data_IF_759901232298
#
_entry.id   IF_759901232298
#
_cell.length_a   1.000
_cell.length_b   1.000
_cell.length_c   1.000
_cell.angle_alpha   90.00
_cell.angle_beta   90.00
_cell.angle_gamma   90.00
#
_symmetry.space_group_name_H-M   'P 1'
#
loop_
_entity.id
_entity.type
_entity.pdbx_description
1 polymer ?
#
# COMPACT_ATOMS: atom_id res chain seq x y z
N UNK A 1 -16.07 -2.89 20.42
CA UNK A 1 -16.33 -2.56 19.94
C UNK A 1 -16.67 -0.75 19.74
N UNK A 2 -16.17 -0.02 18.88
CA UNK A 2 -16.67 1.32 19.35
C UNK A 2 -17.74 1.65 18.94
N UNK A 3 -18.67 2.32 20.33
CA UNK A 3 -20.35 2.46 19.86
C UNK A 3 -20.05 4.06 19.31
N UNK A 4 -19.26 4.55 18.63
CA UNK A 4 -19.45 5.73 17.94
C UNK A 4 -19.46 6.09 16.41
N UNK A 5 -20.02 6.92 15.71
CA UNK A 5 -20.64 6.71 14.49
C UNK A 5 -18.99 8.09 13.87
N UNK A 6 -18.53 7.42 12.81
CA UNK A 6 -17.44 8.00 12.12
C UNK A 6 -18.05 8.95 10.99
N UNK A 7 -17.62 9.75 10.03
CA UNK A 7 -18.14 10.20 8.88
C UNK A 7 -16.64 10.66 7.78
N UNK A 8 -16.30 10.60 7.39
CA UNK A 8 -15.46 11.24 5.95
C UNK A 8 -15.50 11.42 4.81
N UNK A 9 -15.23 11.98 3.57
CA UNK A 9 -15.03 12.10 2.39
C UNK A 9 -14.59 10.71 1.64
N UNK A 10 -14.94 9.98 1.17
CA UNK A 10 -14.29 8.18 0.40
C UNK A 10 -13.52 8.39 -0.80
N UNK A 11 -13.83 9.83 -1.21
CA UNK A 11 -13.41 10.27 -2.47
C UNK A 11 -12.21 10.94 -2.50
N UNK A 12 -11.07 10.65 -3.59
CA UNK A 12 -10.24 11.65 -3.81
C UNK A 12 -10.56 12.75 -3.85
N UNK A 13 -9.16 13.98 -3.19
CA UNK A 13 -9.60 15.27 -3.18
C UNK A 13 -9.52 16.30 -4.76
N UNK A 14 -9.77 16.79 -4.60
CA UNK A 14 -9.93 17.69 -5.91
C UNK A 14 -11.67 17.80 -6.66
N UNK A 15 -11.34 17.94 -7.86
CA UNK A 15 -12.70 17.87 -8.77
C UNK A 15 -13.20 16.71 -9.04
N UNK A 16 -14.11 16.45 -9.25
CA UNK A 16 -14.85 15.27 -9.85
C UNK A 16 -16.19 15.58 -10.31
N UNK A 17 -16.60 14.44 -10.87
CA UNK A 17 -18.18 14.41 -11.42
C UNK A 17 -18.92 13.83 -9.79
N UNK A 18 -18.42 13.30 -9.21
CA UNK A 18 -19.12 12.73 -8.15
C UNK A 18 -18.63 12.75 -6.81
N UNK A 19 -18.62 13.23 -5.31
CA UNK A 19 -18.04 12.45 -4.17
C UNK A 19 -18.99 12.50 -3.28
N UNK A 20 -17.95 11.08 -2.15
CA UNK A 20 -19.08 10.06 -1.58
C UNK A 20 -18.58 10.76 -0.44
N UNK A 21 -19.27 10.49 0.74
CA UNK A 21 -19.59 10.55 1.69
C UNK A 21 -19.78 9.51 2.60
N UNK A 22 -18.94 8.45 3.14
CA UNK A 22 -19.15 7.62 4.03
C UNK A 22 -19.73 7.95 5.40
N UNK A 23 -20.18 7.40 6.33
CA UNK A 23 -20.85 7.27 7.19
C UNK A 23 -21.02 5.99 8.31
N UNK A 24 -20.47 5.83 9.23
CA UNK A 24 -20.47 3.70 9.24
C UNK A 24 -20.37 4.02 11.22
N UNK A 25 -21.01 3.09 11.26
CA UNK A 25 -21.10 3.28 13.10
C UNK A 25 -22.65 2.65 13.52
N UNK A 26 -22.95 2.04 15.00
CA UNK A 26 -24.15 1.58 15.15
C UNK A 26 -25.05 3.12 15.43
N UNK A 27 -26.03 2.67 14.75
CA UNK A 27 -27.41 4.00 14.58
C UNK A 27 -26.89 5.10 13.38
N UNK A 28 -25.74 4.44 12.19
CA UNK A 28 -25.39 5.57 11.04
C UNK A 28 -26.97 5.92 10.35
N UNK A 29 -27.54 4.79 10.38
CA UNK A 29 -28.65 4.82 9.70
C UNK A 29 -29.38 5.70 9.54
N UNK A 30 -29.87 5.77 11.43
CA UNK A 30 -30.67 6.71 11.66
C UNK A 30 -30.32 8.11 11.61
N UNK A 31 -29.33 8.61 10.80
CA UNK A 31 -28.95 9.98 10.73
C UNK A 31 -29.82 10.37 9.56
N UNK A 32 -30.05 9.27 8.38
CA UNK A 32 -30.62 9.78 7.02
C UNK A 32 -31.84 10.52 7.49
N UNK A 33 -32.75 11.02 7.68
CA UNK A 33 -33.77 11.93 8.10
C UNK A 33 -32.92 13.43 8.21
N UNK A 34 -32.00 13.25 8.88
CA UNK A 34 -31.70 14.63 9.28
C UNK A 34 -30.28 15.33 8.18
N UNK A 35 -30.13 14.36 7.10
CA UNK A 35 -29.52 14.32 6.39
C UNK A 35 -30.10 14.44 4.89
N UNK A 36 -31.10 13.84 4.37
CA UNK A 36 -31.36 13.30 3.06
C UNK A 36 -32.89 13.46 3.32
N UNK A 37 -33.90 14.16 2.25
CA UNK A 37 -35.35 14.49 2.08
C UNK A 37 -35.37 13.94 0.48
N UNK A 38 -36.47 13.33 0.10
CA UNK A 38 -37.41 13.13 1.34
C UNK A 38 -37.03 11.95 1.88
N UNK A 39 -36.71 11.84 2.97
CA UNK A 39 -36.43 10.30 3.80
C UNK A 39 -37.00 9.24 2.97
N UNK A 40 -37.01 7.85 2.73
CA UNK A 40 -37.78 6.92 1.87
C UNK A 40 -38.42 6.28 3.26
N UNK A 41 -39.43 5.79 3.46
CA UNK A 41 -40.14 5.03 4.30
C UNK A 41 -41.44 4.21 3.52
N UNK A 42 -41.28 2.85 3.56
CA UNK A 42 -40.31 2.01 4.14
C UNK A 42 -38.72 2.22 3.80
N UNK A 43 -37.74 2.32 4.73
CA UNK A 43 -36.37 2.47 4.10
C UNK A 43 -36.06 0.96 3.57
N UNK A 44 -35.34 0.58 2.45
CA UNK A 44 -34.92 -0.54 1.97
C UNK A 44 -33.31 -0.64 1.86
N UNK A 45 -32.75 -1.27 2.78
CA UNK A 45 -31.19 -1.13 2.49
C UNK A 45 -30.58 -1.73 1.11
N UNK A 46 -29.63 -1.13 0.89
CA UNK A 46 -28.60 -1.48 -0.56
C UNK A 46 -29.43 -0.80 -2.13
N UNK A 47 -30.65 0.21 -1.35
CA UNK A 47 -31.37 0.65 -2.38
C UNK A 47 -30.69 2.57 -2.52
N UNK A 48 -30.14 2.63 -3.87
CA UNK A 48 -30.44 4.08 -3.97
C UNK A 48 -31.19 4.92 -4.13
N UNK A 49 -31.28 5.89 -3.20
CA UNK A 49 -32.24 7.06 -3.22
C UNK A 49 -31.61 8.43 -4.25
N UNK A 50 -32.32 9.28 -4.85
CA UNK A 50 -32.50 10.33 -5.22
C UNK A 50 -33.27 11.50 -4.26
N UNK A 51 -32.63 12.39 -3.87
CA UNK A 51 -33.31 13.39 -2.62
C UNK A 51 -32.38 15.03 -2.70
N UNK A 52 -32.84 15.62 -2.16
CA UNK A 52 -32.12 16.36 -1.60
C UNK A 52 -31.39 16.16 0.04
N UNK A 53 -29.87 16.50 -0.65
CA UNK A 53 -28.46 16.28 0.52
C UNK A 53 -28.94 17.62 1.61
N UNK A 54 -28.82 17.95 3.10
CA UNK A 54 -29.23 18.60 3.58
C UNK A 54 -28.89 18.68 5.14
N UNK A 55 -28.68 20.39 5.51
CA UNK A 55 -28.21 20.79 6.72
C UNK A 55 -29.19 21.28 7.57
N UNK A 56 -28.66 20.81 8.91
CA UNK A 56 -29.74 21.46 9.69
C UNK A 56 -30.90 20.43 10.55
N UNK A 57 -30.86 20.40 11.72
CA UNK A 57 -32.32 19.11 12.10
C UNK A 57 -33.48 20.37 12.10
N UNK A 58 -33.14 21.50 12.45
CA UNK A 58 -34.48 22.24 13.04
C UNK A 58 -35.04 23.15 11.95
N UNK A 59 -33.74 24.01 10.47
CA UNK A 59 -34.36 24.44 9.42
C UNK A 59 -33.55 24.16 8.34
N UNK A 60 -34.16 22.79 7.76
CA UNK A 60 -33.15 22.19 6.71
C UNK A 60 -33.11 22.75 5.40
N UNK A 61 -31.93 23.29 5.31
CA UNK A 61 -31.30 24.03 4.19
C UNK A 61 -30.87 22.87 2.68
N UNK A 62 -31.42 23.23 2.01
CA UNK A 62 -30.49 22.22 1.17
C UNK A 62 -28.73 22.53 0.12
N UNK A 63 -28.46 21.82 1.01
CA UNK A 63 -26.96 21.79 0.13
C UNK A 63 -26.71 21.40 -1.23
N UNK A 64 -27.21 20.14 -1.58
CA UNK A 64 -27.19 19.76 -2.89
C UNK A 64 -28.20 18.89 -3.53
N UNK A 65 -28.38 18.17 -4.38
CA UNK A 65 -28.97 17.20 -5.09
C UNK A 65 -28.43 15.57 -5.22
N UNK A 66 -28.17 14.99 -4.41
CA UNK A 66 -27.18 13.76 -4.70
C UNK A 66 -28.44 12.44 -4.42
N UNK A 67 -27.28 11.57 -4.05
CA UNK A 67 -27.96 10.09 -3.72
C UNK A 67 -27.70 9.94 -2.06
N UNK A 68 -28.25 8.83 -1.72
CA UNK A 68 -27.97 7.90 -0.25
C UNK A 68 -28.60 6.59 -0.44
N UNK A 69 -27.51 5.78 0.23
CA UNK A 69 -27.95 4.07 -0.04
C UNK A 69 -27.23 4.16 1.39
N UNK A 70 -28.71 2.97 1.77
CA UNK A 70 -28.30 2.49 3.37
C UNK A 70 -27.95 1.30 3.33
N UNK A 71 -26.92 0.73 4.68
CA UNK A 71 -26.60 -0.61 4.68
C UNK A 71 -26.95 -1.05 6.09
N UNK A 72 -27.09 -2.33 5.79
CA UNK A 72 -27.82 -2.67 7.52
C UNK A 72 -26.30 -3.72 8.65
N UNK A 73 -26.55 -3.79 9.69
CA UNK A 73 -25.31 -4.54 10.06
C UNK A 73 -24.98 -5.69 9.08
N UNK A 74 -23.70 -5.94 9.03
CA UNK A 74 -23.04 -6.74 8.44
C UNK A 74 -23.19 -7.04 7.04
N UNK A 75 -23.24 -6.07 6.47
CA UNK A 75 -23.51 -5.93 4.74
C UNK A 75 -23.16 -5.05 4.19
N UNK A 76 -22.39 -4.12 5.23
CA UNK A 76 -21.23 -2.75 4.68
C UNK A 76 -20.05 -3.49 4.57
N UNK A 77 -19.27 -2.49 4.09
CA UNK A 77 -17.51 -2.76 4.25
C UNK A 77 -17.00 -2.88 5.65
N UNK A 78 -17.62 -2.00 6.44
CA UNK A 78 -17.12 -1.98 7.70
C UNK A 78 -17.81 -3.17 8.81
N UNK A 79 -19.10 -3.59 8.30
CA UNK A 79 -19.43 -4.65 8.72
C UNK A 79 -20.66 -4.30 10.02
N UNK A 80 -20.25 -2.54 10.19
CA UNK A 80 -21.24 -1.29 10.76
C UNK A 80 -22.54 -1.08 10.11
N UNK A 81 -23.78 -0.66 10.76
CA UNK A 81 -24.44 -0.17 9.94
C UNK A 81 -23.75 1.66 8.93
N UNK A 82 -24.06 1.49 7.92
CA UNK A 82 -23.35 2.34 6.73
C UNK A 82 -24.43 3.31 6.16
N UNK A 83 -24.24 4.67 6.13
CA UNK A 83 -24.70 5.21 5.33
C UNK A 83 -24.03 5.77 4.38
N UNK A 84 -24.15 5.92 2.99
CA UNK A 84 -23.44 6.32 2.35
C UNK A 84 -24.15 7.50 1.06
N UNK A 85 -23.68 9.05 1.15
CA UNK A 85 -24.43 10.09 0.81
C UNK A 85 -23.26 10.94 -0.47
N UNK A 86 -23.96 10.91 -1.33
CA UNK A 86 -23.22 11.11 -2.78
C UNK A 86 -23.62 12.28 -3.52
N UNK A 87 -22.82 13.54 -3.65
CA UNK A 87 -23.05 14.64 -3.84
C UNK A 87 -22.65 15.37 -4.73
N UNK A 88 -22.33 16.27 -5.77
CA UNK A 88 -21.39 17.03 -6.64
C UNK A 88 -20.05 16.63 -6.45
N UNK A 89 -19.11 16.77 -7.10
CA UNK A 89 -17.51 16.51 -6.75
C UNK A 89 -16.87 17.58 -6.67
N UNK A 90 -17.30 18.47 -6.28
CA UNK A 90 -17.15 20.33 -5.69
C UNK A 90 -16.37 19.71 -4.57
N UNK A 91 -14.94 20.30 -4.07
CA UNK A 91 -14.54 20.15 -2.43
C UNK A 91 -15.36 20.67 -1.30
N UNK A 92 -15.79 21.58 -2.22
CA UNK A 92 -16.71 22.76 -1.23
C UNK A 92 -17.86 22.01 -0.40
N UNK A 93 -18.70 21.55 -1.80
CA UNK A 93 -20.03 20.89 -1.69
C UNK A 93 -19.93 19.13 -0.76
N UNK A 94 -18.89 18.26 -0.42
CA UNK A 94 -18.52 17.57 -0.33
C UNK A 94 -18.00 18.11 1.44
N UNK A 95 -17.03 18.95 1.37
CA UNK A 95 -17.14 19.43 2.78
C UNK A 95 -18.28 19.69 3.52
N UNK A 96 -19.35 20.48 2.88
CA UNK A 96 -20.65 20.80 3.85
C UNK A 96 -21.29 19.85 3.94
N UNK A 97 -21.56 18.51 3.15
CA UNK A 97 -22.43 17.49 3.43
C UNK A 97 -21.53 16.52 4.62
N UNK A 98 -20.04 16.34 4.82
CA UNK A 98 -19.59 15.86 5.72
C UNK A 98 -19.46 16.83 7.08
N UNK A 99 -19.50 18.52 6.76
CA UNK A 99 -20.11 18.84 8.32
C UNK A 99 -21.44 18.74 8.76
N UNK A 100 -22.18 18.42 7.45
CA UNK A 100 -23.69 18.58 8.22
C UNK A 100 -23.58 17.15 8.90
N UNK A 101 -23.07 16.07 8.66
CA UNK A 101 -23.10 14.37 8.52
C UNK A 101 -22.24 14.42 10.21
N UNK A 102 -21.28 15.07 10.52
CA UNK A 102 -20.70 15.54 12.16
C UNK A 102 -21.61 16.34 13.00
N UNK A 103 -22.69 17.76 12.53
CA UNK A 103 -23.43 17.97 13.04
C UNK A 103 -24.74 17.19 13.34
N UNK A 104 -24.96 16.15 12.44
CA UNK A 104 -25.66 15.29 12.84
C UNK A 104 -26.13 14.49 14.20
N UNK A 105 -24.04 14.28 14.29
CA UNK A 105 -23.61 13.41 16.04
C UNK A 105 -22.36 12.25 15.13
N UNK A 106 -22.36 12.41 13.94
CA UNK A 106 -20.85 11.94 13.86
C UNK A 106 -19.79 12.26 14.21
N UNK A 107 -18.32 12.10 14.61
CA UNK A 107 -17.17 12.48 14.52
C UNK A 107 -16.70 12.18 13.22
N UNK A 108 -15.29 12.94 12.66
CA UNK A 108 -14.19 12.63 12.04
C UNK A 108 -13.73 11.09 11.75
N UNK A 109 -13.52 10.79 11.05
CA UNK A 109 -13.00 9.42 10.88
C UNK A 109 -11.48 9.50 10.81
N UNK A 110 -10.55 8.47 11.89
CA UNK A 110 -8.88 8.46 11.23
C UNK A 110 -8.68 7.92 9.97
N UNK A 111 -7.38 8.59 9.22
CA UNK A 111 -7.03 7.78 8.44
C UNK A 111 -6.99 6.45 8.70
N UNK A 112 -7.52 5.61 7.77
CA UNK A 112 -7.59 3.88 7.43
C UNK A 112 -8.79 3.54 8.61
N UNK A 113 -8.99 4.41 9.51
CA UNK A 113 -10.49 3.99 10.08
C UNK A 113 -11.65 2.92 9.79
N UNK A 114 -12.10 3.32 8.78
CA UNK A 114 -13.05 1.82 8.04
C UNK A 114 -12.05 0.75 7.81
N UNK A 115 -11.30 0.96 7.28
CA UNK A 115 -10.47 -0.64 6.96
C UNK A 115 -9.81 -1.18 8.77
N UNK A 116 -9.76 -0.13 9.78
CA UNK A 116 -9.59 -1.12 10.52
C UNK A 116 -10.75 -1.56 11.54
N UNK A 117 -11.93 -0.44 11.17
CA UNK A 117 -13.27 -1.79 11.66
C UNK A 117 -13.58 -2.52 10.79
N UNK A 118 -13.48 -2.39 9.71
CA UNK A 118 -13.69 -4.03 8.59
C UNK A 118 -12.60 -5.33 9.48
N UNK A 119 -11.71 -4.87 10.14
CA UNK A 119 -10.73 -6.07 10.21
C UNK A 119 -11.05 -6.71 11.75
N UNK A 120 -11.86 -5.49 13.04
CA UNK A 120 -11.79 -5.64 14.23
C UNK A 120 -13.34 -6.55 14.06
N UNK A 121 -14.22 -6.27 12.94
CA UNK A 121 -15.71 -6.94 12.96
C UNK A 121 -15.42 -8.00 11.86
N UNK A 122 -14.36 -8.96 12.07
CA UNK A 122 -13.87 -9.64 10.87
C UNK A 122 -14.29 -9.42 9.66
N UNK A 123 -14.79 -9.11 8.99
CA UNK A 123 -14.66 -8.82 7.68
C UNK A 123 -13.62 -8.76 6.76
N UNK A 124 -12.15 -8.66 7.01
CA UNK A 124 -11.64 -8.77 6.26
C UNK A 124 -10.39 -9.00 7.14
N UNK A 125 -9.81 -9.97 6.66
CA UNK A 125 -8.08 -10.26 7.53
C UNK A 125 -7.28 -9.05 7.63
N UNK A 126 -5.71 -9.00 8.09
CA UNK A 126 -5.33 -8.09 8.60
C UNK A 126 -4.23 -7.51 7.38
N UNK A 127 -3.89 -9.04 6.47
CA UNK A 127 -3.46 -9.19 4.82
C UNK A 127 -4.55 -8.36 4.04
N UNK A 128 -5.73 -9.15 3.89
CA UNK A 128 -6.29 -8.31 3.33
C UNK A 128 -7.03 -6.84 3.15
N UNK A 129 -6.84 -6.17 4.66
CA UNK A 129 -6.62 -4.56 5.11
C UNK A 129 -5.25 -3.89 4.26
N UNK A 130 -4.09 -4.54 4.65
CA UNK A 130 -2.91 -4.31 3.95
C UNK A 130 -3.20 -4.13 2.69
N UNK A 131 -4.22 -5.01 1.90
CA UNK A 131 -4.07 -5.24 0.14
C UNK A 131 -4.90 -3.69 -0.02
N UNK A 132 -5.90 -3.66 0.99
CA UNK A 132 -6.83 -2.39 0.67
C UNK A 132 -6.19 -1.17 0.68
N UNK A 133 -5.08 -0.73 1.13
CA UNK A 133 -3.98 0.28 1.10
C UNK A 133 -2.97 0.20 0.17
N UNK A 134 -2.78 -1.21 -0.47
CA UNK A 134 -1.87 -1.37 -1.60
C UNK A 134 -2.41 -0.99 -2.96
N UNK A 135 -3.41 -1.13 -3.32
CA UNK A 135 -4.48 -1.15 -3.93
C UNK A 135 -4.84 0.16 -4.34
N UNK A 136 -5.04 1.17 -3.58
CA UNK A 136 -5.81 2.72 -3.52
C UNK A 136 -4.36 3.51 -3.87
N UNK A 137 -2.84 2.68 -3.43
CA UNK A 137 -1.27 3.25 -3.84
C UNK A 137 -0.71 2.86 -4.79
N UNK A 138 -1.32 1.72 -5.69
CA UNK A 138 -0.70 1.11 -6.99
C UNK A 138 -0.47 1.95 -7.95
N UNK A 139 0.51 2.19 -8.30
CA UNK A 139 0.74 3.04 -9.64
C UNK A 139 1.19 2.05 -10.74
N UNK A 140 0.98 1.02 -10.64
CA UNK A 140 1.06 -0.27 -12.14
C UNK A 140 0.31 -1.19 -12.21
N UNK A 141 0.06 -1.56 -13.32
CA UNK A 141 -1.15 -2.52 -13.44
C UNK A 141 -0.56 -3.95 -12.81
N UNK A 142 0.50 -4.15 -12.51
CA UNK A 142 0.98 -5.17 -12.01
C UNK A 142 0.71 -5.20 -10.28
N UNK A 143 0.73 -3.90 -10.07
CA UNK A 143 0.82 -3.53 -8.35
C UNK A 143 -0.60 -3.96 -8.22
N UNK A 144 -1.46 -3.14 -9.09
CA UNK A 144 -2.96 -4.05 -8.98
C UNK A 144 -3.48 -4.69 -8.77
N UNK A 145 -2.92 -5.80 -9.70
CA UNK A 145 -3.26 -7.50 -9.95
C UNK A 145 -2.82 -7.86 -8.58
N UNK A 146 -1.74 -7.64 -7.92
CA UNK A 146 -0.97 -8.22 -6.89
C UNK A 146 -1.68 -7.89 -5.59
N UNK A 147 -2.08 -6.46 -5.47
CA UNK A 147 -3.13 -6.24 -4.27
C UNK A 147 -4.74 -6.94 -4.36
N UNK A 148 -5.04 -6.80 -5.45
CA UNK A 148 -6.16 -7.20 -6.00
C UNK A 148 -5.99 -9.54 -5.59
N UNK A 149 -4.98 -9.94 -5.85
CA UNK A 149 -4.52 -11.36 -5.05
C UNK A 149 -4.31 -11.43 -3.58
N UNK A 150 -3.79 -10.13 -2.99
CA UNK A 150 -4.02 -10.28 -1.50
C UNK A 150 -5.20 -10.14 -1.13
N UNK A 151 -5.45 -9.22 -1.46
CA UNK A 151 -7.33 -8.75 -1.39
C UNK A 151 -8.60 -10.18 -1.17
N UNK A 152 -8.17 -11.07 -2.34
CA UNK A 152 -8.39 -12.38 -2.42
C UNK A 152 -8.22 -13.36 -1.10
N UNK A 153 -7.90 -13.24 -0.82
CA UNK A 153 -7.15 -13.96 0.71
C UNK A 153 -6.05 -14.93 0.53
N UNK A 154 -5.15 -14.84 -1.25
CA UNK A 154 -4.45 -15.73 -1.34
C UNK A 154 -2.99 -16.14 -0.31
N UNK A 155 -2.54 -14.85 0.41
CA UNK A 155 -1.63 -15.70 1.40
C UNK A 155 -2.11 -16.55 2.59
N UNK A 156 -3.56 -15.64 2.90
CA UNK A 156 -4.48 -16.26 4.14
C UNK A 156 -4.55 -18.07 3.86
N UNK A 157 -4.73 -18.20 2.65
CA UNK A 157 -5.22 -19.26 2.37
C UNK A 157 -4.23 -20.42 2.52
N UNK A 158 -2.89 -19.84 2.07
CA UNK A 158 -1.64 -20.43 2.28
C UNK A 158 -1.04 -20.84 3.88
N UNK A 159 -1.47 -19.61 4.48
CA UNK A 159 -0.84 -19.86 6.14
C UNK A 159 -1.70 -20.60 6.78
N UNK A 160 -2.65 -20.54 6.64
CA UNK A 160 -3.90 -21.26 6.64
C UNK A 160 -3.84 -22.90 6.61
N UNK A 161 -3.49 -23.66 5.63
CA UNK A 161 -2.92 -24.59 4.98
C UNK A 161 -1.55 -25.23 6.00
N UNK A 162 -0.76 -23.97 6.29
CA UNK A 162 0.30 -24.60 7.08
C UNK A 162 -0.01 -24.62 8.55
N UNK A 163 -1.02 -23.89 9.04
CA UNK A 163 -1.45 -24.21 10.65
C UNK A 163 -2.31 -24.82 10.75
N UNK A 164 -3.37 -25.43 10.00
CA UNK A 164 -4.02 -26.58 9.65
C UNK A 164 -3.23 -28.12 9.82
N UNK A 165 -1.75 -27.85 8.99
CA UNK A 165 -0.57 -29.24 8.78
C UNK A 165 -0.11 -29.09 10.26
N UNK A 166 0.09 -27.98 10.62
CA UNK A 166 0.85 -28.12 12.22
C UNK A 166 0.02 -28.48 13.25
N UNK A 167 -1.11 -28.16 12.98
CA UNK A 167 -2.33 -28.59 13.96
C UNK A 167 -2.25 -29.64 13.94
N UNK A 168 -2.80 -30.60 13.09
CA UNK A 168 -2.53 -31.78 12.90
C UNK A 168 -1.64 -32.93 13.09
N UNK A 169 -0.11 -32.37 13.02
CA UNK A 169 0.81 -32.88 13.44
C UNK A 169 0.77 -33.02 15.33
N UNK A 170 0.64 -31.81 16.06
CA UNK A 170 0.20 -31.48 17.21
C UNK A 170 -0.69 -32.17 17.69
N UNK A 171 -1.87 -32.17 17.40
CA UNK A 171 -3.01 -33.55 17.51
C UNK A 171 -2.44 -34.93 17.76
N UNK A 172 -1.94 -35.65 16.71
CA UNK A 172 -1.28 -36.77 16.60
C UNK A 172 -0.17 -36.74 18.12
N UNK A 173 0.74 -36.24 17.80
CA UNK A 173 1.51 -36.29 18.88
C UNK A 173 0.84 -36.22 20.16
N UNK A 174 -0.10 -35.18 20.95
CA UNK A 174 -0.49 -35.58 21.84
C UNK A 174 -1.12 -36.55 22.38
N UNK A 175 -2.46 -36.86 21.05
CA UNK A 175 -2.81 -38.57 21.17
C UNK A 175 -1.92 -39.61 21.10
N UNK A 176 -0.83 -39.40 20.75
CA UNK A 176 0.30 -40.57 21.21
C UNK A 176 1.05 -40.11 22.75
N UNK A 177 1.25 -39.19 23.19
CA UNK A 177 1.37 -38.89 24.58
C UNK A 177 0.60 -39.42 25.60
N UNK A 178 -1.52 -39.03 25.00
CA UNK A 178 -2.43 -39.54 26.12
C UNK A 178 -2.55 -40.57 25.87
N UNK A 179 -2.77 -41.75 24.94
CA UNK A 179 -3.15 -42.84 24.24
C UNK A 179 -2.30 -43.74 24.14
N UNK A 180 -0.74 -44.19 24.35
CA UNK A 180 0.15 -44.50 23.96
C UNK A 180 -0.31 -46.46 23.41
N UNK A 181 -0.54 -46.97 24.05
CA UNK A 181 -1.15 -48.53 23.65
C UNK A 181 -2.83 -48.55 23.03
N UNK A 182 -3.53 -47.42 23.01
CA UNK A 182 -5.04 -47.87 22.01
C UNK A 182 -5.15 -47.17 20.41
N UNK A 183 -4.19 -46.50 19.96
CA UNK A 183 -3.77 -45.89 18.68
C UNK A 183 -3.19 -47.11 17.73
N UNK A 184 -3.88 -48.10 17.00
CA UNK A 184 -3.43 -48.46 15.94
C UNK A 184 -2.03 -48.10 14.95
N UNK A 185 -2.36 -46.55 14.69
CA UNK A 185 -1.46 -46.20 13.26
C UNK A 185 -0.83 -44.84 13.70
N UNK A 186 -0.18 -45.11 14.88
CA UNK A 186 0.69 -43.76 15.28
C UNK A 186 1.62 -43.23 14.14
N UNK A 187 1.64 -42.18 13.75
CA UNK A 187 2.46 -41.66 12.76
C UNK A 187 3.78 -41.66 13.46
N UNK A 188 4.70 -42.22 12.53
CA UNK A 188 6.32 -42.80 13.03
C UNK A 188 6.96 -41.00 12.88
N UNK A 189 7.77 -41.09 13.83
CA UNK A 189 8.86 -40.13 14.11
C UNK A 189 9.60 -39.67 12.72
N UNK A 190 9.88 -40.33 11.62
CA UNK A 190 10.17 -39.89 10.54
C UNK A 190 8.84 -39.94 9.18
N UNK A 191 7.79 -39.98 9.90
CA UNK A 191 6.69 -39.42 8.69
C UNK A 191 6.70 -37.93 9.52
N UNK A 192 6.57 -37.47 11.04
CA UNK A 192 6.71 -36.10 11.03
C UNK A 192 7.77 -35.50 10.95
N UNK A 193 8.73 -35.78 10.91
CA UNK A 193 10.39 -35.25 10.09
C UNK A 193 9.88 -34.75 8.34
N UNK A 194 9.29 -35.63 7.97
CA UNK A 194 9.36 -35.35 6.30
C UNK A 194 8.17 -34.27 6.49
N UNK A 195 6.86 -34.38 7.27
CA UNK A 195 5.78 -33.41 6.71
C UNK A 195 6.91 -32.32 7.66
N UNK A 196 7.24 -31.61 8.60
CA UNK A 196 7.94 -30.86 8.65
C UNK A 196 9.13 -30.06 7.98
N UNK A 197 9.48 -31.36 6.87
CA UNK A 197 10.96 -30.99 6.07
C UNK A 197 10.04 -30.21 5.04
N UNK A 198 8.40 -30.82 4.43
CA UNK A 198 7.73 -30.28 3.33
C UNK A 198 7.61 -29.13 3.63
N UNK A 199 7.12 -29.26 4.95
CA UNK A 199 6.42 -27.38 5.16
C UNK A 199 7.44 -26.48 5.53
N UNK A 200 8.86 -26.33 5.74
CA UNK A 200 9.69 -25.94 5.58
C UNK A 200 10.49 -25.21 4.55
N UNK A 201 10.50 -26.50 3.34
CA UNK A 201 10.13 -26.04 1.91
C UNK A 201 9.30 -25.35 1.30
N UNK A 202 8.13 -25.50 1.77
CA UNK A 202 6.92 -24.86 1.12
C UNK A 202 7.08 -23.64 1.70
N UNK A 203 7.26 -23.10 3.02
CA UNK A 203 7.65 -22.10 3.69
C UNK A 203 8.50 -21.33 2.76
N UNK A 204 10.29 -21.79 2.86
CA UNK A 204 10.94 -20.91 2.35
C UNK A 204 10.58 -20.52 0.43
N UNK A 205 9.80 -21.57 0.04
CA UNK A 205 9.26 -21.15 -1.22
C UNK A 205 8.72 -20.01 -1.43
N UNK A 206 7.76 -19.86 -0.67
CA UNK A 206 7.17 -19.11 0.21
C UNK A 206 7.69 -17.20 -0.07
N UNK A 207 8.66 -17.69 0.64
CA UNK A 207 9.37 -16.60 1.38
C UNK A 207 10.67 -16.19 0.42
N UNK A 208 11.00 -16.73 -0.59
CA UNK A 208 11.62 -16.49 -2.13
C UNK A 208 11.14 -15.72 -2.84
N UNK A 209 9.84 -15.52 -2.78
CA UNK A 209 8.88 -14.76 -3.84
C UNK A 209 8.80 -13.15 -3.42
N UNK A 210 9.46 -12.85 -1.82
CA UNK A 210 9.33 -11.81 -1.36
C UNK A 210 9.84 -10.74 -1.92
N UNK A 211 11.29 -10.70 -2.75
CA UNK A 211 11.93 -9.81 -3.18
C UNK A 211 11.38 -9.64 -4.42
N UNK A 212 11.04 -10.53 -5.10
CA UNK A 212 10.29 -9.70 -6.92
C UNK A 212 8.86 -9.32 -6.45
N UNK A 213 8.12 -9.73 -5.28
CA UNK A 213 6.39 -9.03 -4.64
C UNK A 213 6.96 -7.47 -4.23
N UNK A 214 8.05 -7.41 -4.01
CA UNK A 214 8.64 -6.22 -3.63
C UNK A 214 8.73 -5.17 -4.43
N UNK A 215 9.87 -5.72 -5.42
CA UNK A 215 9.83 -4.37 -6.48
C UNK A 215 8.73 -4.68 -7.60
N UNK A 216 7.23 -5.66 -7.61
CA UNK A 216 6.31 -5.64 -8.15
C UNK A 216 5.66 -4.37 -7.74
N UNK A 217 5.49 -4.55 -6.30
CA UNK A 217 4.33 -3.80 -5.42
C UNK A 217 5.10 -1.85 -5.17
N UNK A 218 6.20 -1.85 -5.11
CA UNK A 218 6.72 -0.71 -4.94
C UNK A 218 7.44 0.20 -6.08
N UNK A 219 7.76 -1.17 -7.04
CA UNK A 219 8.49 -0.70 -8.16
C UNK A 219 10.31 -0.39 -7.59
N UNK A 220 11.05 -0.20 -8.62
CA UNK A 220 12.42 0.29 -8.53
C UNK A 220 12.95 1.16 -8.68
N UNK A 221 13.38 2.19 -7.62
CA UNK A 221 14.09 3.60 -7.77
C UNK A 221 15.13 4.10 -8.72
N UNK A 222 15.50 4.08 -9.23
CA UNK A 222 16.72 4.56 -10.57
C UNK A 222 17.17 5.66 -10.33
N UNK A 223 18.42 5.79 -10.03
CA UNK A 223 19.02 7.48 -9.97
C UNK A 223 19.95 7.63 -10.96
N UNK A 224 19.51 8.60 -12.46
CA UNK A 224 20.39 8.42 -13.10
C UNK A 224 21.15 9.50 -13.29
N UNK A 225 22.57 10.11 -12.61
CA UNK A 225 23.47 10.34 -12.19
C UNK A 225 24.00 10.59 -13.78
N UNK A 226 25.04 11.86 -13.66
CA UNK A 226 26.05 11.93 -14.90
C UNK A 226 26.56 13.54 -14.79
N UNK A 227 27.77 13.82 -15.77
CA UNK A 227 27.96 15.01 -16.21
C UNK A 227 26.43 15.98 -17.04
N UNK A 228 26.63 17.25 -17.13
CA UNK A 228 25.66 18.04 -17.54
C UNK A 228 26.04 17.40 -19.16
N UNK A 229 25.16 17.89 -20.00
CA UNK A 229 24.62 16.76 -21.65
C UNK A 229 25.22 15.30 -21.51
N UNK A 230 25.49 14.78 -20.56
CA UNK A 230 25.88 13.00 -20.73
C UNK A 230 24.19 12.34 -21.15
N UNK A 231 23.00 12.69 -21.93
CA UNK A 231 22.10 12.41 -22.50
C UNK A 231 20.94 11.94 -21.48
N UNK A 232 20.89 12.45 -20.15
CA UNK A 232 20.02 11.92 -18.50
C UNK A 232 18.84 12.41 -18.64
N UNK A 233 18.73 13.42 -19.39
CA UNK A 233 17.29 13.93 -20.44
C UNK A 233 16.80 12.75 -21.16
N UNK A 234 17.72 12.81 -22.04
CA UNK A 234 17.02 11.81 -23.30
C UNK A 234 16.96 10.36 -22.99
N UNK A 235 18.22 10.29 -21.94
CA UNK A 235 17.53 8.97 -21.50
C UNK A 235 16.21 8.23 -20.93
N UNK A 236 15.91 9.72 -20.11
CA UNK A 236 14.39 9.79 -19.10
C UNK A 236 14.18 9.76 -20.35
N UNK A 237 13.05 10.74 -20.90
CA UNK A 237 12.38 10.52 -22.23
C UNK A 237 11.82 9.88 -22.94
N UNK A 238 13.00 9.16 -22.99
CA UNK A 238 13.14 7.30 -23.98
C UNK A 238 12.35 6.68 -22.98
N UNK A 239 12.27 6.65 -21.79
CA UNK A 239 11.46 5.22 -20.74
C UNK A 239 10.22 5.81 -20.74
N UNK A 240 10.12 7.59 -20.74
CA UNK A 240 8.88 8.27 -20.52
C UNK A 240 8.02 7.77 -21.75
N UNK A 241 8.35 7.55 -22.61
CA UNK A 241 7.74 7.38 -24.38
C UNK A 241 7.17 9.12 -24.83
N UNK A 242 7.78 9.97 -24.38
CA UNK A 242 7.33 11.10 -24.13
C UNK A 242 8.38 12.23 -23.80
N UNK A 243 8.34 13.30 -24.50
CA UNK A 243 9.06 14.84 -23.78
C UNK A 243 8.61 15.02 -22.35
N UNK A 244 9.34 15.03 -21.57
CA UNK A 244 8.83 15.59 -20.06
C UNK A 244 10.28 16.27 -19.67
N UNK A 245 11.27 15.68 -19.87
CA UNK A 245 12.59 16.87 -19.42
C UNK A 245 13.20 17.87 -20.83
N UNK A 246 13.00 19.17 -20.33
CA UNK A 246 13.78 19.56 -21.82
C UNK A 246 15.13 19.18 -22.06
N UNK A 247 15.12 19.26 -23.50
CA UNK A 247 16.58 18.26 -23.92
C UNK A 247 17.03 19.77 -24.56
N UNK A 248 18.25 20.67 -24.26
CA UNK A 248 19.18 21.92 -24.60
C UNK A 248 20.40 21.31 -24.82
N UNK A 249 20.64 22.27 -25.87
CA UNK A 249 22.29 22.29 -25.93
C UNK A 249 22.94 22.84 -25.22
N UNK A 250 22.27 23.64 -24.52
CA UNK A 250 22.69 24.50 -23.57
C UNK A 250 22.99 24.48 -21.93
N UNK A 251 24.23 23.88 -21.70
CA UNK A 251 25.01 23.53 -19.72
C UNK A 251 23.56 24.42 -19.11
N UNK A 252 23.20 23.62 -18.20
CA UNK A 252 22.35 24.26 -16.75
C UNK A 252 20.99 24.74 -17.06
N UNK A 253 20.45 23.94 -18.36
CA UNK A 253 18.79 24.47 -18.49
C UNK A 253 17.91 23.14 -17.75
N UNK A 254 18.48 22.01 -16.86
CA UNK A 254 17.61 21.57 -15.78
C UNK A 254 18.07 21.62 -14.76
N UNK A 255 17.27 22.78 -13.72
CA UNK A 255 17.47 22.96 -12.35
C UNK A 255 17.58 22.20 -11.53
N UNK A 256 16.71 21.64 -11.89
CA UNK A 256 15.26 21.04 -10.62
C UNK A 256 15.59 19.42 -10.43
N UNK A 257 15.33 18.65 -9.75
CA UNK A 257 15.23 16.93 -9.57
C UNK A 257 13.76 16.99 -10.05
N UNK A 258 14.43 16.01 -11.65
CA UNK A 258 12.64 15.05 -12.11
C UNK A 258 12.17 14.51 -11.34
N UNK A 259 11.24 13.60 -10.52
CA UNK A 259 10.84 12.77 -10.39
C UNK A 259 9.86 11.97 -11.33
N UNK A 260 9.91 10.57 -11.87
CA UNK A 260 8.95 10.52 -13.10
C UNK A 260 8.72 8.99 -12.64
N UNK A 261 7.78 8.25 -12.63
CA UNK A 261 7.45 6.89 -12.41
C UNK A 261 7.10 6.47 -14.36
N UNK A 262 7.59 5.18 -14.33
CA UNK A 262 7.95 4.81 -15.65
C UNK A 262 7.41 3.25 -15.44
N UNK A 263 6.54 2.41 -16.18
CA UNK A 263 6.18 1.52 -16.46
C UNK A 263 6.89 0.99 -17.66
N UNK A 264 7.79 0.07 -17.24
CA UNK A 264 8.69 -0.79 -18.42
C UNK A 264 7.97 -2.16 -18.32
N UNK A 265 7.59 -2.26 -19.40
CA UNK A 265 7.13 -3.86 -19.81
C UNK A 265 8.33 -4.67 -20.23
N UNK A 266 8.76 -5.45 -19.42
CA UNK A 266 10.10 -5.88 -19.76
C UNK A 266 10.43 -7.08 -20.47
N UNK A 267 11.33 -6.84 -21.38
CA UNK A 267 11.64 -8.21 -22.37
C UNK A 267 12.22 -9.09 -21.39
N UNK A 268 12.03 -10.06 -21.21
CA UNK A 268 12.45 -11.34 -20.56
C UNK A 268 13.86 -11.07 -20.82
N UNK A 269 14.62 -10.97 -19.37
CA UNK A 269 15.96 -11.90 -19.63
C UNK A 269 15.37 -12.91 -18.89
N UNK A 270 15.33 -14.19 -19.86
CA UNK A 270 15.43 -15.42 -19.36
C UNK A 270 14.77 -16.21 -17.84
N UNK A 271 13.19 -16.45 -18.00
CA UNK A 271 12.64 -17.37 -17.34
C UNK A 271 12.18 -16.76 -16.34
N UNK A 272 10.77 -16.70 -16.08
CA UNK A 272 10.00 -16.09 -15.26
C UNK A 272 9.08 -15.22 -15.66
N UNK A 273 8.01 -14.97 -16.20
CA UNK A 273 6.81 -14.13 -15.50
C UNK A 273 6.76 -13.10 -15.58
N UNK A 274 8.26 -11.56 -15.57
CA UNK A 274 8.05 -10.48 -14.88
C UNK A 274 7.77 -9.87 -16.09
N UNK A 275 6.68 -9.48 -16.29
CA UNK A 275 6.24 -8.64 -17.59
C UNK A 275 6.25 -6.93 -17.59
N UNK A 276 6.49 -6.44 -16.04
CA UNK A 276 6.21 -5.17 -15.96
C UNK A 276 6.78 -5.04 -14.87
N UNK A 277 7.92 -3.97 -14.68
CA UNK A 277 8.59 -3.07 -13.99
C UNK A 277 8.15 -1.93 -13.80
N UNK A 278 7.91 -0.96 -12.64
CA UNK A 278 7.54 0.19 -12.23
C UNK A 278 9.00 0.54 -11.88
N UNK A 279 9.45 1.46 -12.18
CA UNK A 279 10.68 2.28 -11.89
C UNK A 279 10.45 3.59 -11.83
N UNK A 280 11.08 4.52 -10.47
CA UNK A 280 10.53 5.73 -10.15
C UNK A 280 12.19 6.46 -10.63
N UNK A 281 12.30 7.13 -11.67
CA UNK A 281 13.86 7.99 -12.17
C UNK A 281 13.73 9.26 -10.90
N UNK A 282 14.89 9.47 -10.27
CA UNK A 282 14.88 10.84 -9.69
C UNK A 282 16.02 10.83 -10.70
N UNK A 283 15.86 12.36 -10.89
CA UNK A 283 17.28 12.75 -12.15
C UNK A 283 17.34 14.42 -11.03
N UNK A 284 18.56 13.53 -10.39
CA UNK A 284 19.37 15.18 -9.62
C UNK A 284 20.07 15.89 -10.47
N UNK A 285 19.97 16.85 -11.66
CA UNK A 285 20.80 17.66 -12.02
C UNK A 285 21.49 18.84 -11.23
N UNK A 286 22.56 18.47 -10.33
CA UNK A 286 23.07 19.35 -9.90
C UNK A 286 23.51 19.92 -10.72
N UNK A 287 23.95 21.67 -10.79
CA UNK A 287 24.58 22.14 -11.71
C UNK A 287 26.31 21.63 -10.67
N UNK A 288 27.10 20.95 -11.58
CA UNK A 288 28.60 20.97 -10.86
C UNK A 288 28.49 22.24 -10.43
N UNK A 289 28.91 22.85 -9.16
CA UNK A 289 29.93 24.15 -8.77
C UNK A 289 31.03 23.69 -9.82
N UNK A 290 31.37 24.26 -10.68
CA UNK A 290 32.22 24.36 -11.21
C UNK A 290 33.87 24.78 -10.37
N UNK A 291 34.11 23.17 -9.62
CA UNK A 291 35.08 23.78 -8.86
C UNK A 291 36.44 24.96 -9.70
N UNK A 292 36.22 25.75 -8.76
CA UNK A 292 37.60 26.66 -9.45
C UNK A 292 38.58 25.84 -10.17
N UNK A 293 38.99 26.07 -11.91
CA UNK A 293 39.63 25.40 -11.93
C UNK A 293 41.05 26.25 -11.78
N UNK A 294 41.33 26.07 -10.48
CA UNK A 294 42.62 26.69 -10.01
C UNK A 294 43.01 25.49 -9.45
N UNK A 295 44.06 24.65 -9.71
CA UNK A 295 45.00 23.77 -9.39
C UNK A 295 45.99 24.54 -7.78
N UNK A 296 45.26 24.40 -6.97
CA UNK A 296 45.09 24.82 -5.77
C UNK A 296 45.48 23.31 -4.81
N UNK A 297 46.93 23.50 -3.98
CA UNK A 297 47.19 22.79 -3.29
C UNK A 297 46.20 22.24 -2.38
N UNK A 298 45.04 22.70 -2.30
CA UNK A 298 43.78 21.90 -1.30
C UNK A 298 43.08 20.43 -2.14
N UNK A 299 43.13 20.32 -3.72
CA UNK A 299 42.22 19.49 -4.27
C UNK A 299 43.56 17.83 -4.18
N UNK A 300 45.08 18.35 -4.62
CA UNK A 300 46.35 17.24 -3.82
C UNK A 300 46.34 17.10 -2.86
N UNK A 301 45.67 17.96 -1.54
CA UNK A 301 45.34 17.36 -0.37
C UNK A 301 44.39 16.09 -0.08
N UNK A 302 43.28 16.69 -0.60
CA UNK A 302 42.32 15.76 -0.68
C UNK A 302 42.66 14.53 -1.67
N UNK A 303 42.98 14.35 -2.54
CA UNK A 303 43.23 13.30 -2.85
C UNK A 303 44.49 12.41 -2.27
N UNK A 304 45.42 13.11 -1.80
CA UNK A 304 46.75 12.55 -0.72
C UNK A 304 45.56 12.19 0.57
N UNK A 305 44.79 12.86 1.46
CA UNK A 305 44.45 12.45 2.55
C UNK A 305 43.04 10.81 2.02
N UNK A 306 42.36 11.05 0.98
CA UNK A 306 41.81 10.57 0.57
C UNK A 306 42.42 8.77 0.69
N UNK A 307 43.39 8.67 -0.35
CA UNK A 307 44.30 7.73 -0.73
C UNK A 307 44.69 7.01 0.33
N UNK A 308 45.28 7.73 1.72
CA UNK A 308 45.85 7.44 3.21
C UNK A 308 44.48 7.20 3.82
N UNK A 309 43.27 7.38 3.10
CA UNK A 309 42.12 6.74 4.53
C UNK A 309 42.29 5.55 3.73
N UNK A 310 41.53 5.13 2.77
CA UNK A 310 41.59 4.03 1.61
C UNK A 310 42.85 3.00 2.22
N UNK A 311 43.74 3.57 1.99
CA UNK A 311 45.22 2.37 2.55
C UNK A 311 45.04 1.95 3.85
N UNK A 312 44.28 2.95 4.91
CA UNK A 312 44.77 2.81 6.17
C UNK A 312 43.56 1.32 6.50
N UNK A 313 42.19 1.67 6.27
CA UNK A 313 41.12 0.88 5.46
C UNK A 313 41.41 -0.09 5.48
N UNK A 314 42.43 -0.44 4.75
CA UNK A 314 42.80 -1.83 3.61
C UNK A 314 43.67 -2.29 4.75
N UNK A 315 44.37 -1.63 5.47
CA UNK A 315 45.43 -2.02 6.50
C UNK A 315 44.64 -2.86 7.87
N UNK A 316 43.91 -1.98 8.08
CA UNK A 316 42.81 -2.60 8.72
C UNK A 316 42.34 -3.66 9.30
N UNK A 317 41.31 -3.95 8.16
CA UNK A 317 41.29 -4.86 7.51
C UNK A 317 42.03 -6.01 7.32
N UNK A 318 42.59 -6.17 6.52
CA UNK A 318 44.01 -7.04 6.57
C UNK A 318 44.59 -7.54 8.21
N UNK A 319 44.75 -6.45 9.20
CA UNK A 319 45.51 -6.79 10.39
C UNK A 319 43.72 -7.28 11.08
N UNK A 320 43.23 -7.01 11.07
CA UNK A 320 41.84 -7.81 11.61
C UNK A 320 41.65 -9.46 11.45
N UNK A 321 41.33 -9.46 9.90
CA UNK A 321 41.52 -10.53 9.64
C UNK A 321 42.96 -11.56 9.98
N UNK A 322 43.67 -11.21 10.20
CA UNK A 322 45.16 -11.46 10.82
C UNK A 322 44.87 -12.35 12.21
N UNK A 323 44.39 -11.03 12.86
CA UNK A 323 44.06 -11.82 14.36
C UNK A 323 42.49 -12.46 14.74
N UNK A 324 41.75 -12.42 14.09
CA UNK A 324 40.84 -13.29 13.89
C UNK A 324 41.26 -14.82 13.17
N UNK A 325 42.57 -15.03 12.92
CA UNK A 325 43.04 -16.64 12.32
C UNK A 325 44.24 -17.33 13.19
N UNK A 326 44.59 -16.61 14.31
CA UNK A 326 45.34 -16.75 15.42
C UNK A 326 44.15 -17.19 16.78
N UNK A 327 43.07 -17.29 16.98
CA UNK A 327 42.48 -17.74 17.96
C UNK A 327 42.18 -19.30 17.83
#
# INVERSE_FOLDING_TARGET
MSEDIIAAIATPRGQGGVAMIRISGRGAVSLLPALFSPAPSPLKMRFMYYGSLLEGKEKPETLDKGMAVAFAQGESFTGEETLELYCHGGERVALLVLEAALRAGARSALPGEFTKRAFLNGRIDLSEAEAVGDMIQAQSASAVRLAYRALEGGLRDKIEGFRSTLTDMLASIEACIDYPEELPEQRTRAELIRDIDSLITQITALTDTYNRGRIRKNGLSVCLLGQPNAGKSTLLNRFCGRERAIVTPVPGTTRDILHETVEINGAAATDTNLTTLTATADIANSKGTMLPATGGIGTTLFYVFGSIMVLGAAIFVVVKKRMSLTK
#
